data_IF_360263464780
#
_entry.id   IF_360263464780
#
_cell.length_a   1.000
_cell.length_b   1.000
_cell.length_c   1.000
_cell.angle_alpha   90.00
_cell.angle_beta   90.00
_cell.angle_gamma   90.00
#
_symmetry.space_group_name_H-M   'P 1'
#
loop_
_entity.id
_entity.type
_entity.pdbx_description
1 polymer ?
#
# COMPACT_ATOMS: atom_id res chain seq x y z
N UNK A 1 -0.75 -19.17 -7.69
CA UNK A 1 -1.11 -17.82 -7.16
C UNK A 1 -0.21 -18.48 -6.15
N UNK A 2 1.01 -18.19 -5.70
CA UNK A 2 1.81 -17.75 -4.76
C UNK A 2 1.07 -16.60 -3.13
N UNK A 3 0.25 -17.46 -2.44
CA UNK A 3 -0.33 -16.94 -1.45
C UNK A 3 0.65 -15.65 -0.53
N UNK A 4 0.12 -14.61 -0.93
CA UNK A 4 0.07 -13.50 -0.39
C UNK A 4 -0.12 -13.98 1.34
N UNK A 5 1.48 -13.41 2.10
CA UNK A 5 1.01 -14.07 3.65
C UNK A 5 0.18 -13.20 4.35
N UNK A 6 -1.02 -13.81 5.41
CA UNK A 6 -2.12 -13.11 5.68
C UNK A 6 -1.93 -11.86 6.12
N UNK A 7 -0.88 -11.35 6.71
CA UNK A 7 -0.08 -9.95 7.01
C UNK A 7 -0.23 -9.18 6.18
N UNK A 8 0.28 -9.50 4.52
CA UNK A 8 0.40 -8.79 3.86
C UNK A 8 -0.83 -8.93 3.13
N UNK A 9 -2.21 -9.88 2.89
CA UNK A 9 -3.67 -9.93 2.91
C UNK A 9 -4.27 -8.29 3.55
N UNK A 10 -4.63 -8.98 4.98
CA UNK A 10 -4.90 -7.52 5.86
C UNK A 10 -3.98 -6.57 5.45
N UNK A 11 -2.99 -6.17 5.52
CA UNK A 11 -2.43 -4.43 5.09
C UNK A 11 -2.95 -4.29 3.53
N UNK A 12 -3.38 -5.25 2.46
CA UNK A 12 -3.85 -4.42 1.44
C UNK A 12 -5.53 -4.55 1.67
N UNK A 13 -5.80 -5.02 2.87
CA UNK A 13 -7.93 -4.38 2.71
C UNK A 13 -8.18 -3.24 3.92
N UNK A 14 -7.18 -2.65 4.24
CA UNK A 14 -6.85 -1.83 5.09
C UNK A 14 -6.60 -0.69 3.99
N UNK A 15 -5.61 -0.95 3.23
CA UNK A 15 -5.48 0.12 2.56
C UNK A 15 -6.74 0.54 1.58
N UNK A 16 -7.21 -0.85 0.97
CA UNK A 16 -8.54 -0.43 0.12
C UNK A 16 -9.87 0.09 1.17
N UNK A 17 -9.86 -0.33 2.33
CA UNK A 17 -10.87 0.47 2.85
C UNK A 17 -10.04 2.46 2.87
N UNK A 18 -9.48 2.69 3.33
CA UNK A 18 -8.65 3.57 3.05
C UNK A 18 -9.13 4.26 2.22
N UNK A 19 -8.98 3.62 0.74
CA UNK A 19 -9.11 3.92 -0.93
C UNK A 19 -10.82 4.83 -0.81
N UNK A 20 -11.47 3.48 -0.19
CA UNK A 20 -12.94 3.39 -0.31
C UNK A 20 -13.46 4.54 0.10
N UNK A 21 -12.89 5.05 1.06
CA UNK A 21 -13.00 6.39 2.10
C UNK A 21 -12.58 8.01 1.59
N UNK A 22 -11.78 7.94 0.16
CA UNK A 22 -11.39 8.61 0.37
C UNK A 22 -11.67 9.52 -0.78
N UNK A 23 -12.68 10.86 -0.83
CA UNK A 23 -13.05 11.43 -1.25
C UNK A 23 -11.63 12.66 -1.89
N UNK A 24 -12.36 13.35 -2.91
CA UNK A 24 -11.14 14.24 -3.87
C UNK A 24 -10.42 15.14 -2.66
N UNK A 25 -10.85 15.41 -1.24
CA UNK A 25 -9.96 16.07 -0.41
C UNK A 25 -9.01 14.93 0.22
N UNK A 26 -7.70 14.77 -0.01
CA UNK A 26 -7.33 14.04 1.53
C UNK A 26 -7.85 13.99 3.00
N UNK A 27 -8.49 13.35 3.66
CA UNK A 27 -8.23 13.53 5.26
C UNK A 27 -7.60 12.80 5.60
N UNK A 28 -6.28 13.73 6.84
CA UNK A 28 -4.97 13.17 7.28
C UNK A 28 -5.86 12.51 8.33
N UNK A 29 -6.92 11.93 8.44
CA UNK A 29 -7.73 11.42 9.74
C UNK A 29 -7.59 10.09 9.37
N UNK A 30 -8.25 10.22 8.36
CA UNK A 30 -8.33 8.40 6.98
C UNK A 30 -7.27 8.24 6.94
N UNK A 31 -5.80 8.61 6.63
CA UNK A 31 -4.86 8.10 6.76
C UNK A 31 -4.13 7.64 8.15
N UNK A 32 -4.17 8.60 9.17
CA UNK A 32 -3.81 8.18 10.05
C UNK A 32 -4.27 7.28 11.44
N UNK A 33 -5.74 6.84 10.42
CA UNK A 33 -6.74 5.81 10.92
C UNK A 33 -6.01 4.30 10.56
N UNK A 34 -5.69 4.69 9.08
CA UNK A 34 -5.19 3.51 8.25
C UNK A 34 -3.75 3.14 8.67
N UNK A 35 -2.73 3.91 8.99
CA UNK A 35 -1.39 3.66 9.20
C UNK A 35 -1.61 2.91 11.27
N UNK A 36 -2.56 3.35 12.13
CA UNK A 36 -2.58 3.26 13.47
C UNK A 36 -3.39 1.36 13.16
N UNK A 37 -4.04 1.26 12.14
CA UNK A 37 -4.68 -0.41 12.11
C UNK A 37 -3.57 -0.99 10.97
N UNK A 38 -2.66 -0.44 10.31
CA UNK A 38 -1.45 -1.38 9.61
C UNK A 38 -0.52 -1.53 11.13
N UNK A 39 -0.25 -0.54 11.88
CA UNK A 39 0.67 -0.90 13.04
C UNK A 39 -0.30 -1.99 14.04
N UNK A 40 -1.17 -2.21 13.97
CA UNK A 40 -1.92 -3.53 14.66
C UNK A 40 -1.90 -4.57 14.44
N UNK A 41 -1.65 -4.64 12.78
CA UNK A 41 -1.75 -6.19 12.15
C UNK A 41 0.00 -6.09 12.07
N UNK A 42 0.92 -5.96 12.32
CA UNK A 42 2.05 -5.83 12.35
C UNK A 42 2.29 -5.71 10.98
N UNK A 43 1.61 -4.69 10.02
CA UNK A 43 2.22 -4.60 8.53
C UNK A 43 3.19 -3.39 8.68
N UNK A 44 3.33 -2.69 9.87
CA UNK A 44 4.25 -1.94 10.38
C UNK A 44 4.88 -1.99 11.08
N UNK A 45 6.29 -2.01 11.35
CA UNK A 45 6.61 -2.54 12.96
C UNK A 45 7.95 -1.62 12.79
N UNK A 46 8.19 -1.03 14.16
CA UNK A 46 9.55 -0.33 14.18
C UNK A 46 10.68 -1.75 14.68
N UNK A 47 11.49 -1.46 14.29
CA UNK A 47 12.96 -2.40 14.82
C UNK A 47 13.82 -1.52 15.43
N UNK A 48 14.34 -2.23 16.52
CA UNK A 48 15.12 -1.17 17.14
C UNK A 48 15.52 -1.54 18.41
N UNK A 49 16.96 -1.67 19.25
CA UNK A 49 17.17 -1.90 20.70
C UNK A 49 16.63 -0.77 21.29
N UNK A 50 15.66 -1.11 22.00
CA UNK A 50 14.48 0.03 22.77
C UNK A 50 14.17 0.90 22.00
N UNK A 51 12.65 1.01 22.46
CA UNK A 51 11.99 2.32 22.12
C UNK A 51 12.42 3.85 22.14
N UNK A 52 13.55 3.78 23.03
CA UNK A 52 13.93 4.59 23.61
C UNK A 52 14.95 6.05 22.78
N UNK A 53 16.25 5.42 22.30
CA UNK A 53 16.73 6.26 20.89
C UNK A 53 16.08 6.13 19.76
N UNK A 54 15.32 7.65 19.29
CA UNK A 54 15.03 7.57 17.78
C UNK A 54 15.62 7.57 17.19
N UNK A 55 17.33 7.53 17.60
CA UNK A 55 18.24 7.28 16.16
C UNK A 55 18.54 6.31 15.90
N UNK A 56 17.81 5.96 14.81
CA UNK A 56 17.80 4.31 14.17
C UNK A 56 16.75 3.56 14.83
N UNK A 57 15.27 3.95 14.24
CA UNK A 57 14.33 3.07 14.29
C UNK A 57 13.98 2.56 12.54
N UNK A 58 14.09 1.12 12.60
CA UNK A 58 14.20 0.69 11.31
C UNK A 58 12.86 -0.23 10.96
N UNK A 59 12.26 0.47 10.38
CA UNK A 59 11.08 0.51 9.66
C UNK A 59 10.46 -0.44 9.01
N UNK A 60 9.99 -1.70 9.24
CA UNK A 60 9.52 -2.86 8.50
C UNK A 60 8.52 -2.49 7.75
N UNK A 61 7.72 -2.30 6.62
CA UNK A 61 6.76 -2.26 6.04
C UNK A 61 6.88 -3.47 4.83
N UNK A 62 7.38 -4.12 4.69
CA UNK A 62 7.61 -5.34 3.59
C UNK A 62 6.15 -5.77 3.36
N UNK A 63 4.84 -6.46 4.52
CA UNK A 63 3.78 -6.76 4.10
C UNK A 63 2.95 -5.83 3.48
N UNK A 64 2.86 -4.47 3.94
CA UNK A 64 2.27 -2.97 2.98
C UNK A 64 2.89 -3.31 1.96
N UNK A 65 4.08 -3.31 1.27
CA UNK A 65 4.47 -3.53 0.25
C UNK A 65 3.94 -4.47 -0.62
N UNK A 66 4.31 -5.41 0.06
CA UNK A 66 4.25 -6.61 -0.64
C UNK A 66 2.31 -6.74 -1.40
N UNK A 67 1.57 -6.66 0.03
CA UNK A 67 0.03 -6.66 -0.19
C UNK A 67 -0.17 -5.68 -1.75
N UNK A 68 0.57 -4.34 -0.98
CA UNK A 68 0.17 -2.92 -2.11
C UNK A 68 0.54 -3.31 -3.59
N UNK A 69 1.88 -3.81 -3.91
CA UNK A 69 1.85 -4.46 -5.32
C UNK A 69 1.17 -5.09 -5.95
N UNK A 70 0.73 -6.58 -5.27
CA UNK A 70 0.19 -7.15 -5.80
C UNK A 70 -1.47 -6.75 -6.76
N UNK A 71 -2.00 -5.66 -5.68
CA UNK A 71 -3.35 -5.14 -5.74
C UNK A 71 -2.84 -3.87 -6.56
N UNK A 72 -1.90 -3.81 -6.90
CA UNK A 72 -1.53 -2.56 -7.70
C UNK A 72 -1.77 -3.41 -9.56
N UNK A 73 -0.56 -4.33 -9.02
CA UNK A 73 -0.18 -5.39 -10.37
C UNK A 73 -1.48 -5.75 -11.42
N UNK A 74 -2.37 -6.39 -10.26
CA UNK A 74 -3.93 -6.75 -10.39
C UNK A 74 -4.57 -5.55 -10.99
N UNK A 75 -4.83 -4.53 -10.70
CA UNK A 75 -5.70 -3.49 -11.27
C UNK A 75 -5.05 -2.72 -13.03
N UNK A 76 -3.87 -2.64 -12.71
CA UNK A 76 -2.92 -2.42 -13.96
C UNK A 76 -3.08 -3.46 -14.98
N UNK A 77 -3.49 -4.89 -14.49
CA UNK A 77 -3.70 -5.65 -16.21
C UNK A 77 -5.32 -5.58 -16.29
N UNK A 78 -6.11 -5.07 -15.12
CA UNK A 78 -7.44 -5.23 -15.68
C UNK A 78 -7.50 -4.29 -16.13
N UNK A 79 -6.92 -2.88 -15.88
CA UNK A 79 -7.35 -1.61 -16.64
C UNK A 79 -6.31 -1.67 -18.20
N UNK A 80 -5.42 -2.25 -18.66
CA UNK A 80 -5.08 -3.04 -19.68
C UNK A 80 -6.01 -3.59 -20.78
N UNK A 81 -5.84 -4.72 -20.06
CA UNK A 81 -7.30 -5.70 -20.80
C UNK A 81 -8.29 -4.33 -21.32
N UNK A 82 -9.06 -4.13 -20.11
CA UNK A 82 -9.94 -3.31 -20.56
C UNK A 82 -10.30 -2.03 -21.74
N UNK A 83 -8.70 -1.55 -21.81
CA UNK A 83 -8.75 -0.44 -23.01
C UNK A 83 -7.94 -1.23 -24.18
N UNK A 84 -7.57 -2.69 -24.15
CA UNK A 84 -6.58 -2.66 -25.43
C UNK A 84 -5.46 -2.26 -25.41
N UNK A 85 -4.40 -2.11 -24.53
CA UNK A 85 -3.00 -1.75 -24.14
C UNK A 85 -2.41 -2.71 -23.45
N UNK A 86 -0.90 -2.74 -23.87
CA UNK A 86 -0.26 -3.32 -22.96
C UNK A 86 -0.15 -2.74 -21.53
N UNK A 87 0.24 -3.23 -20.57
CA UNK A 87 0.14 -3.13 -19.09
C UNK A 87 1.13 -2.11 -18.95
N UNK A 88 2.25 -1.74 -19.89
CA UNK A 88 3.69 -0.77 -19.57
C UNK A 88 2.95 0.45 -19.59
N UNK A 89 2.08 0.34 -21.12
CA UNK A 89 1.68 1.70 -21.34
C UNK A 89 1.08 2.30 -19.64
N UNK A 90 0.10 1.65 -19.38
CA UNK A 90 -0.65 1.98 -18.01
C UNK A 90 0.46 2.42 -16.59
N UNK A 91 1.67 1.37 -16.72
CA UNK A 91 2.41 1.85 -15.83
C UNK A 91 2.91 3.31 -16.13
N UNK A 92 3.42 3.44 -17.24
CA UNK A 92 4.26 4.51 -17.98
C UNK A 92 3.03 5.96 -17.28
N UNK A 93 1.95 5.79 -17.89
CA UNK A 93 0.83 6.84 -17.28
C UNK A 93 0.71 7.44 -15.99
N UNK A 94 0.66 5.80 -15.22
CA UNK A 94 0.41 6.17 -13.60
C UNK A 94 2.25 7.02 -13.28
N UNK A 95 2.83 6.65 -13.88
CA UNK A 95 4.46 7.01 -13.36
C UNK A 95 4.28 8.91 -13.50
N UNK A 96 3.60 8.88 -15.00
CA UNK A 96 3.54 10.27 -15.17
C UNK A 96 2.44 10.62 -14.44
N UNK A 97 1.23 10.25 -14.12
CA UNK A 97 1.13 11.15 -13.22
C UNK A 97 1.38 11.44 -11.39
N UNK A 98 2.17 10.73 -11.18
CA UNK A 98 2.69 10.98 -10.03
C UNK A 98 4.04 12.00 -9.50
N UNK A 99 4.62 12.49 -11.03
CA UNK A 99 5.53 13.10 -11.19
C UNK A 99 4.96 14.43 -11.39
N UNK A 100 3.63 14.67 -11.28
CA UNK A 100 2.84 15.89 -11.86
C UNK A 100 1.83 16.43 -11.00
#
# INVERSE_FOLDING_TARGET
>A
MTGIPETGRQAANVLLDAVSLWDEKPDPELINRALARLGIIGAVQARGPAAADLQGIDIDVTHLVGGATVAIKWLVAQLAAARGVEESSIISELRHHFDT
#
